data_IF_790235553017
#
_entry.id   IF_790235553017
#
_cell.length_a   1.000
_cell.length_b   1.000
_cell.length_c   1.000
_cell.angle_alpha   90.00
_cell.angle_beta   90.00
_cell.angle_gamma   90.00
#
_symmetry.space_group_name_H-M   'P 1'
#
loop_
_entity.id
_entity.type
_entity.pdbx_description
1 polymer ?
#
# COMPACT_ATOMS: atom_id res chain seq x y z
N UNK A 1 45.25 69.95 8.00
CA UNK A 1 44.13 70.77 8.62
C UNK A 1 42.55 69.83 8.30
N UNK A 2 41.94 69.45 9.80
CA UNK A 2 41.30 70.77 10.27
C UNK A 2 40.15 71.30 9.69
N UNK A 3 38.74 71.27 10.66
CA UNK A 3 38.36 70.76 11.56
C UNK A 3 36.84 70.91 11.49
N UNK A 4 35.63 70.41 12.17
CA UNK A 4 35.27 69.42 13.20
C UNK A 4 33.43 69.23 13.20
N UNK A 5 33.05 68.28 12.92
CA UNK A 5 31.83 67.67 13.42
C UNK A 5 30.03 68.38 13.25
N UNK A 6 29.59 68.08 14.39
CA UNK A 6 29.35 66.81 15.17
C UNK A 6 28.29 66.40 15.53
N UNK A 7 28.01 65.07 16.00
CA UNK A 7 27.06 64.34 17.11
C UNK A 7 25.39 64.04 16.12
N UNK A 8 24.94 63.21 16.73
CA UNK A 8 24.66 62.85 18.46
C UNK A 8 24.20 61.22 18.42
N UNK A 9 24.53 60.58 19.29
CA UNK A 9 24.17 59.50 19.86
C UNK A 9 22.97 58.26 19.45
N UNK A 10 23.05 57.07 19.44
CA UNK A 10 23.65 56.08 20.82
C UNK A 10 22.89 54.87 21.08
N UNK A 11 23.29 54.18 22.44
CA UNK A 11 24.81 53.55 22.28
C UNK A 11 24.79 52.32 22.20
N UNK A 12 26.32 51.57 22.34
CA UNK A 12 26.52 49.84 21.88
C UNK A 12 26.58 49.40 23.57
N UNK A 13 26.55 47.78 23.17
CA UNK A 13 27.05 46.85 24.16
C UNK A 13 28.33 46.90 24.93
N UNK A 14 28.66 45.96 26.14
CA UNK A 14 29.72 45.34 26.20
C UNK A 14 29.53 43.89 27.17
N UNK A 15 30.61 43.18 27.65
CA UNK A 15 30.59 41.75 27.96
C UNK A 15 32.12 42.12 29.49
N UNK A 16 32.36 41.38 30.02
CA UNK A 16 32.63 40.83 30.85
C UNK A 16 32.70 38.92 31.68
N UNK A 17 33.52 38.83 32.17
CA UNK A 17 34.07 37.49 31.70
C UNK A 17 34.44 36.41 33.18
N UNK A 18 34.24 35.10 32.79
CA UNK A 18 35.04 34.01 33.60
C UNK A 18 34.60 33.81 34.95
N UNK A 19 34.29 32.60 35.58
CA UNK A 19 34.74 31.54 36.60
C UNK A 19 35.20 32.03 38.41
N UNK A 20 35.40 31.14 39.16
CA UNK A 20 34.35 29.75 39.10
C UNK A 20 34.10 29.17 40.63
N UNK A 21 33.63 28.58 40.69
CA UNK A 21 33.06 28.02 42.35
C UNK A 21 31.91 26.82 42.32
N UNK A 22 32.45 26.08 43.52
CA UNK A 22 31.47 24.74 43.43
C UNK A 22 31.04 25.07 44.95
N UNK A 23 29.38 24.93 45.15
CA UNK A 23 28.90 24.27 45.97
C UNK A 23 27.60 24.17 46.04
N UNK A 24 26.79 22.95 46.25
CA UNK A 24 25.39 23.02 46.45
C UNK A 24 24.38 21.61 46.08
N UNK A 25 24.90 20.12 46.73
CA UNK A 25 23.85 19.17 46.49
C UNK A 25 22.31 19.47 47.39
N UNK A 26 21.01 19.71 47.23
CA UNK A 26 20.11 19.42 47.62
C UNK A 26 18.93 20.44 47.08
N UNK A 27 18.15 20.12 45.94
CA UNK A 27 17.04 20.38 45.68
C UNK A 27 16.53 19.31 44.47
N UNK A 28 16.75 17.88 44.84
CA UNK A 28 15.40 16.69 43.84
C UNK A 28 14.95 15.98 45.37
N UNK A 29 13.45 15.47 44.84
CA UNK A 29 12.27 15.61 45.85
C UNK A 29 11.47 17.08 46.46
N UNK A 30 10.87 17.17 46.50
CA UNK A 30 9.41 16.25 46.36
C UNK A 30 8.15 16.26 45.43
N UNK A 31 8.27 15.39 44.85
CA UNK A 31 7.08 15.09 43.79
C UNK A 31 6.45 13.35 43.93
N UNK A 32 6.87 12.60 44.75
CA UNK A 32 6.83 10.89 44.57
C UNK A 32 5.80 11.27 46.11
N UNK A 33 4.44 12.09 46.08
CA UNK A 33 3.69 11.73 46.74
C UNK A 33 2.21 12.33 46.66
N UNK A 34 2.05 12.08 45.40
CA UNK A 34 0.43 11.73 45.44
C UNK A 34 0.44 10.90 44.05
N UNK A 35 0.73 10.01 44.57
CA UNK A 35 0.28 8.65 43.43
C UNK A 35 -0.28 6.94 44.30
N UNK A 36 -0.76 8.01 45.17
CA UNK A 36 -2.22 7.24 45.99
C UNK A 36 -3.65 6.93 46.14
N UNK A 37 -4.58 6.29 45.97
CA UNK A 37 -6.00 6.56 45.92
C UNK A 37 -6.51 7.22 44.56
N UNK A 38 -6.00 6.63 43.46
CA UNK A 38 -7.01 6.22 42.49
C UNK A 38 -6.97 4.90 41.75
N UNK A 39 -8.31 4.15 42.42
CA UNK A 39 -8.64 3.33 41.42
C UNK A 39 -8.97 2.67 40.23
N UNK A 40 -7.62 3.16 39.45
CA UNK A 40 -8.02 2.58 38.21
C UNK A 40 -8.20 1.44 37.78
N UNK A 41 -9.19 1.11 37.10
CA UNK A 41 -10.00 -0.41 36.44
C UNK A 41 -9.30 -1.44 35.61
N UNK A 42 -8.88 -2.06 36.73
CA UNK A 42 -7.53 -3.08 36.10
C UNK A 42 -7.23 -3.04 34.72
N UNK A 43 -5.96 -2.67 34.26
CA UNK A 43 -5.28 -2.49 33.14
C UNK A 43 -5.89 -4.04 32.54
N UNK A 44 -6.56 -3.98 31.73
CA UNK A 44 -6.91 -5.28 30.24
C UNK A 44 -5.80 -4.72 29.29
N UNK A 45 -4.64 -5.52 29.49
CA UNK A 45 -2.86 -5.43 28.48
C UNK A 45 -4.37 -5.12 26.92
N UNK A 46 -3.76 -4.93 26.42
CA UNK A 46 -3.93 -5.53 24.81
C UNK A 46 -2.88 -5.46 24.66
N UNK A 47 -3.18 -7.15 24.62
CA UNK A 47 -2.26 -7.91 23.87
C UNK A 47 -2.39 -7.60 22.52
N UNK A 48 -1.55 -6.93 21.96
CA UNK A 48 -1.04 -7.03 20.52
C UNK A 48 -1.47 -8.72 20.45
N UNK A 49 -2.62 -8.99 19.90
CA UNK A 49 -2.72 -10.47 19.50
C UNK A 49 -2.02 -10.18 17.93
N UNK A 50 -0.46 -11.48 18.27
CA UNK A 50 0.25 -11.71 17.05
C UNK A 50 -0.91 -12.32 15.84
N UNK A 51 -1.26 -11.13 14.87
CA UNK A 51 -1.79 -11.61 13.98
C UNK A 51 -2.05 -13.38 13.75
N UNK A 52 -2.85 -14.07 13.93
CA UNK A 52 -3.05 -15.52 13.26
C UNK A 52 -2.84 -15.52 11.41
N UNK A 53 -2.14 -16.26 11.63
CA UNK A 53 -2.06 -16.85 10.09
C UNK A 53 -2.77 -17.63 9.54
N UNK A 54 -3.91 -17.67 8.75
CA UNK A 54 -4.69 -19.13 7.89
C UNK A 54 -4.04 -20.17 7.55
N UNK A 55 -4.12 -21.52 7.89
CA UNK A 55 -3.75 -22.24 7.05
C UNK A 55 -3.45 -21.96 5.69
N UNK A 56 -2.42 -21.83 5.45
CA UNK A 56 -2.06 -21.74 3.76
C UNK A 56 -2.26 -22.54 2.73
N UNK A 57 -3.86 -21.74 2.02
CA UNK A 57 -4.63 -22.24 0.79
C UNK A 57 -4.20 -21.88 -0.72
N UNK A 58 -3.57 -23.47 -1.11
CA UNK A 58 -2.85 -23.47 -2.44
C UNK A 58 -3.94 -23.28 -3.22
N UNK A 59 -4.20 -22.74 -4.11
CA UNK A 59 -5.19 -21.47 -5.26
C UNK A 59 -5.21 -22.96 -6.57
N UNK A 60 -6.13 -22.68 -7.39
CA UNK A 60 -5.98 -23.47 -8.89
C UNK A 60 -4.99 -23.12 -9.19
N UNK A 61 -3.85 -23.64 -10.25
CA UNK A 61 -2.84 -23.13 -10.65
C UNK A 61 -3.25 -21.87 -12.10
N UNK A 62 -3.01 -20.53 -11.79
CA UNK A 62 -3.62 -19.94 -13.40
C UNK A 62 -3.32 -19.82 -14.77
N UNK A 63 -3.81 -20.30 -15.85
CA UNK A 63 -3.42 -20.85 -17.16
C UNK A 63 -2.96 -18.91 -18.08
N UNK A 64 -1.67 -18.70 -18.07
CA UNK A 64 -1.11 -17.78 -18.79
C UNK A 64 -1.90 -17.92 -20.20
N UNK A 65 -2.22 -16.54 -20.76
CA UNK A 65 -2.63 -16.06 -21.95
C UNK A 65 -1.46 -16.25 -22.72
N UNK A 66 -1.65 -16.06 -24.08
CA UNK A 66 -0.93 -15.26 -25.58
C UNK A 66 -0.33 -13.91 -25.96
N UNK A 67 -0.90 -13.29 -24.64
CA UNK A 67 -0.30 -11.66 -24.55
C UNK A 67 0.17 -11.50 -23.12
N UNK A 68 1.16 -10.65 -22.83
CA UNK A 68 2.12 -10.09 -21.72
C UNK A 68 3.27 -11.00 -21.44
N UNK A 69 4.26 -10.51 -21.24
CA UNK A 69 5.79 -11.19 -20.52
C UNK A 69 5.22 -12.13 -19.61
N UNK A 70 6.21 -13.41 -19.54
CA UNK A 70 5.89 -13.76 -17.98
C UNK A 70 6.06 -13.34 -17.34
N UNK A 71 7.02 -12.52 -17.03
CA UNK A 71 7.52 -11.69 -15.84
C UNK A 71 6.53 -10.64 -15.37
N UNK A 72 5.71 -10.33 -16.81
CA UNK A 72 4.54 -9.56 -16.17
C UNK A 72 3.13 -10.04 -15.83
N UNK A 73 3.18 -11.00 -16.03
CA UNK A 73 2.12 -12.51 -15.45
C UNK A 73 1.83 -12.46 -14.36
N UNK A 74 3.23 -12.82 -14.00
CA UNK A 74 3.85 -14.06 -12.70
C UNK A 74 3.90 -12.29 -11.25
N UNK A 75 4.43 -11.09 -12.02
CA UNK A 75 4.18 -9.70 -11.06
C UNK A 75 2.78 -9.25 -10.89
N UNK A 76 1.60 -9.36 -11.46
CA UNK A 76 0.49 -9.04 -11.42
C UNK A 76 -0.16 -10.41 -10.79
N UNK A 77 0.24 -11.61 -10.91
CA UNK A 77 -0.19 -12.88 -10.14
C UNK A 77 0.43 -12.13 -8.71
N UNK A 78 1.26 -12.31 -8.43
CA UNK A 78 1.91 -12.01 -7.10
C UNK A 78 1.12 -10.70 -6.39
N UNK A 79 0.99 -9.49 -7.03
CA UNK A 79 0.49 -8.39 -6.71
C UNK A 79 -1.09 -8.40 -6.02
N UNK A 80 -1.56 -9.45 -6.42
CA UNK A 80 -3.05 -9.79 -6.03
C UNK A 80 -2.87 -11.02 -5.11
N UNK A 81 -1.87 -11.81 -4.84
CA UNK A 81 -1.44 -12.66 -3.37
C UNK A 81 -1.49 -11.79 -2.66
N UNK A 82 -0.19 -10.85 -2.64
CA UNK A 82 0.07 -10.03 -1.94
C UNK A 82 -0.94 -8.79 -1.49
N UNK A 83 -1.73 -8.16 -2.59
CA UNK A 83 -3.21 -7.93 -1.74
C UNK A 83 -4.14 -8.72 -0.52
N UNK A 84 -4.55 -9.84 -1.06
CA UNK A 84 -5.14 -10.34 -0.62
C UNK A 84 -4.38 -11.08 1.00
N UNK A 85 -3.37 -11.53 0.96
CA UNK A 85 -2.61 -11.94 2.35
C UNK A 85 -2.20 -10.44 3.37
N UNK A 86 -2.51 -9.41 2.65
CA UNK A 86 -2.71 -7.67 3.15
C UNK A 86 -3.79 -8.01 4.43
N UNK A 87 -5.09 -8.59 4.45
CA UNK A 87 -6.35 -8.21 4.85
C UNK A 87 -6.67 -9.77 6.29
N UNK A 88 -7.04 -9.24 6.77
CA UNK A 88 -7.83 -9.88 7.83
C UNK A 88 -8.74 -10.75 7.17
N UNK A 89 -9.48 -12.17 7.69
CA UNK A 89 -10.24 -13.11 6.92
C UNK A 89 -11.61 -12.32 7.19
N UNK A 90 -11.90 -11.58 8.09
CA UNK A 90 -13.22 -10.69 8.09
C UNK A 90 -13.48 -9.59 6.74
N UNK A 91 -11.95 -8.85 6.98
CA UNK A 91 -12.06 -7.73 5.83
C UNK A 91 -11.94 -8.42 4.66
N UNK A 92 -11.30 -9.96 4.32
CA UNK A 92 -11.69 -10.56 3.10
C UNK A 92 -13.71 -11.07 2.74
N UNK A 93 -14.22 -11.19 4.13
CA UNK A 93 -15.53 -11.81 3.95
C UNK A 93 -16.47 -10.39 3.41
N UNK A 94 -16.08 -9.37 4.76
CA UNK A 94 -17.34 -8.05 4.50
C UNK A 94 -16.95 -7.75 3.17
N UNK A 95 -15.89 -7.48 2.47
CA UNK A 95 -15.96 -7.37 1.04
C UNK A 95 -16.12 -8.02 -0.11
N UNK A 96 -16.48 -9.50 0.44
CA UNK A 96 -17.20 -10.51 -0.72
C UNK A 96 -18.52 -10.32 -0.58
N UNK A 97 -18.54 -9.87 1.15
CA UNK A 97 -20.63 -9.81 1.28
C UNK A 97 -20.75 -9.11 0.39
N UNK A 98 -19.70 -7.97 0.09
CA UNK A 98 -20.18 -6.15 -0.53
C UNK A 98 -20.24 -6.45 -1.89
N UNK A 99 -19.11 -7.19 -2.63
CA UNK A 99 -18.98 -7.09 -3.91
C UNK A 99 -20.52 -8.10 -4.32
N UNK A 100 -20.64 -8.65 -3.73
CA UNK A 100 -21.83 -9.58 -3.97
C UNK A 100 -22.76 -9.16 -3.89
N UNK A 101 -23.58 -7.57 -3.12
CA UNK A 101 -24.63 -7.17 -2.59
C UNK A 101 -24.49 -5.81 -3.64
N UNK A 102 -23.04 -5.64 -4.02
CA UNK A 102 -23.21 -3.37 -5.21
C UNK A 102 -22.47 -3.96 -6.10
N UNK A 103 -21.84 -4.65 -6.52
CA UNK A 103 -20.89 -5.41 -7.62
C UNK A 103 -19.95 -4.16 -7.58
N UNK A 104 -19.50 -3.49 -8.44
CA UNK A 104 -17.90 -2.45 -8.54
C UNK A 104 -18.90 -1.04 -9.01
N UNK A 105 -20.45 -0.90 -8.16
CA UNK A 105 -20.83 0.26 -7.84
C UNK A 105 -19.80 1.32 -6.92
N UNK A 106 -19.58 2.30 -7.55
CA UNK A 106 -18.20 2.98 -6.41
C UNK A 106 -17.21 3.40 -7.17
N UNK A 107 -16.59 2.38 -7.59
CA UNK A 107 -15.23 1.98 -7.50
C UNK A 107 -14.54 3.21 -8.51
N UNK A 108 -15.47 3.67 -9.56
CA UNK A 108 -14.92 4.67 -10.64
C UNK A 108 -14.26 5.77 -10.04
N UNK A 109 -13.86 6.45 -9.30
CA UNK A 109 -13.37 7.72 -8.42
C UNK A 109 -12.05 7.54 -8.37
N UNK A 110 -11.80 6.40 -7.07
CA UNK A 110 -10.29 6.08 -6.95
C UNK A 110 -9.58 5.57 -8.33
N UNK A 111 -10.07 4.33 -9.05
CA UNK A 111 -9.82 4.10 -10.59
C UNK A 111 -9.39 5.24 -11.18
N UNK A 112 -10.19 6.55 -11.14
CA UNK A 112 -9.50 7.98 -12.30
C UNK A 112 -8.56 8.34 -11.50
N UNK A 113 -8.28 8.71 -10.40
CA UNK A 113 -7.55 9.45 -9.42
C UNK A 113 -6.55 8.36 -9.47
N UNK A 114 -6.07 7.03 -9.64
CA UNK A 114 -4.90 6.08 -9.88
C UNK A 114 -4.43 6.48 -11.11
N UNK A 115 -5.20 6.40 -11.75
CA UNK A 115 -5.01 6.49 -13.50
C UNK A 115 -4.27 7.91 -13.89
N UNK A 116 -5.00 9.12 -13.18
CA UNK A 116 -4.20 10.75 -13.07
C UNK A 116 -2.59 10.44 -12.41
N UNK A 117 -2.63 9.78 -11.15
CA UNK A 117 -1.46 9.94 -10.41
C UNK A 117 -0.12 9.19 -11.24
N UNK A 118 -0.76 7.96 -11.82
CA UNK A 118 0.49 7.16 -12.93
C UNK A 118 0.93 7.84 -13.68
N UNK A 119 -0.50 8.41 -14.58
CA UNK A 119 0.17 9.30 -15.71
C UNK A 119 1.12 10.40 -15.43
N UNK A 120 0.53 10.89 -13.91
CA UNK A 120 2.02 12.13 -13.89
C UNK A 120 3.28 11.36 -13.68
N UNK A 121 3.24 10.19 -12.74
CA UNK A 121 4.51 9.35 -12.60
C UNK A 121 5.08 9.13 -13.82
N UNK A 122 4.53 8.51 -15.09
CA UNK A 122 5.32 8.16 -15.65
C UNK A 122 5.46 9.19 -16.85
N UNK A 123 4.94 10.76 -16.93
CA UNK A 123 5.24 11.76 -16.99
C UNK A 123 6.63 12.27 -16.86
N UNK A 124 6.89 11.85 -15.62
CA UNK A 124 8.22 12.31 -14.48
C UNK A 124 9.20 11.60 -15.18
N UNK A 125 9.01 9.82 -14.99
CA UNK A 125 9.94 9.13 -15.29
C UNK A 125 10.51 9.11 -16.76
N UNK A 126 9.69 9.05 -17.98
CA UNK A 126 10.16 9.55 -19.20
C UNK A 126 10.57 10.91 -19.54
N UNK A 127 10.61 11.85 -18.50
CA UNK A 127 10.70 13.32 -18.73
C UNK A 127 12.75 13.23 -18.16
N UNK A 128 12.70 12.87 -16.76
CA UNK A 128 14.07 12.46 -16.61
C UNK A 128 14.70 11.47 -17.36
N UNK A 129 14.44 10.17 -18.16
CA UNK A 129 15.05 9.37 -19.22
C UNK A 129 15.40 9.98 -20.01
N UNK A 130 14.51 10.95 -20.88
CA UNK A 130 14.79 11.70 -22.03
C UNK A 130 15.59 12.72 -21.90
N UNK A 131 15.94 13.20 -21.32
CA UNK A 131 16.78 14.49 -20.73
C UNK A 131 18.33 13.59 -20.28
N UNK A 132 18.01 12.29 -19.05
CA UNK A 132 19.26 12.00 -18.81
C UNK A 132 20.16 11.42 -20.25
N UNK A 133 19.35 10.76 -21.35
CA UNK A 133 19.89 9.66 -22.56
C UNK A 133 20.06 11.16 -23.50
N UNK A 134 20.26 12.46 -23.14
CA UNK A 134 20.53 13.37 -24.26
C UNK A 134 19.35 13.91 -25.35
N UNK A 135 18.24 12.83 -25.62
CA UNK A 135 18.09 12.98 -27.12
C UNK A 135 16.73 14.10 -26.95
N UNK A 136 16.31 14.81 -25.85
CA UNK A 136 15.47 15.80 -25.96
C UNK A 136 15.79 16.69 -24.97
N UNK A 137 15.46 18.35 -24.20
CA UNK A 137 15.43 18.81 -23.52
C UNK A 137 14.03 20.00 -23.34
N UNK A 138 13.84 20.41 -22.06
CA UNK A 138 13.08 21.27 -22.08
C UNK A 138 11.52 20.92 -21.92
N UNK A 139 10.72 21.82 -22.90
CA UNK A 139 9.48 21.15 -23.12
C UNK A 139 8.97 20.12 -24.06
N UNK A 140 10.25 20.20 -25.23
CA UNK A 140 10.45 18.96 -26.14
C UNK A 140 10.36 17.69 -25.29
N UNK A 141 10.99 17.47 -24.69
CA UNK A 141 11.10 16.28 -23.78
C UNK A 141 9.75 16.11 -23.10
N UNK A 142 9.06 17.11 -21.93
CA UNK A 142 8.04 16.71 -21.14
C UNK A 142 6.66 16.44 -22.40
N UNK A 143 6.81 17.38 -23.56
CA UNK A 143 5.63 16.74 -24.62
C UNK A 143 5.75 15.25 -25.49
N UNK A 144 7.20 15.11 -25.51
CA UNK A 144 7.33 13.59 -25.56
C UNK A 144 7.21 12.42 -24.41
N UNK A 145 7.43 12.71 -23.72
CA UNK A 145 7.06 11.96 -22.29
C UNK A 145 5.65 12.29 -22.25
N UNK A 146 5.10 12.93 -22.47
CA UNK A 146 2.73 13.23 -22.19
C UNK A 146 2.74 11.99 -23.66
N UNK A 147 3.34 11.71 -24.58
CA UNK A 147 3.12 11.11 -26.04
C UNK A 147 3.33 9.80 -25.26
N UNK A 148 4.45 9.31 -24.94
CA UNK A 148 4.81 8.28 -24.30
C UNK A 148 3.68 7.51 -23.30
N UNK A 149 3.44 8.61 -21.95
CA UNK A 149 2.64 8.27 -21.18
C UNK A 149 1.22 7.67 -21.69
N UNK A 150 0.54 8.68 -22.74
CA UNK A 150 -0.82 8.90 -23.45
C UNK A 150 -0.52 7.03 -24.21
N UNK A 151 0.57 6.88 -24.45
CA UNK A 151 0.45 5.35 -25.36
C UNK A 151 0.48 4.28 -24.09
N UNK A 152 0.72 4.02 -23.15
CA UNK A 152 0.76 3.35 -22.22
C UNK A 152 -0.07 3.43 -21.14
N UNK A 153 -0.71 4.50 -20.86
CA UNK A 153 -2.14 4.56 -20.26
C UNK A 153 -3.12 4.15 -21.10
N UNK A 154 -2.93 3.39 -22.42
CA UNK A 154 -4.19 2.61 -23.25
C UNK A 154 -3.77 1.42 -23.11
N UNK A 155 -2.42 0.81 -22.73
CA UNK A 155 -2.23 -0.46 -22.55
C UNK A 155 -2.38 -1.00 -21.17
N UNK A 156 -2.37 0.09 -20.29
CA UNK A 156 -2.38 -0.23 -18.74
C UNK A 156 -3.89 -0.23 -18.26
N UNK A 157 -3.86 -1.00 -17.17
CA UNK A 157 -5.10 -0.83 -16.70
C UNK A 157 -4.74 -0.52 -15.14
N UNK A 158 -5.82 -0.22 -14.32
CA UNK A 158 -5.54 0.00 -13.13
C UNK A 158 -5.17 -1.03 -12.13
N UNK A 159 -4.66 -1.85 -11.46
CA UNK A 159 -4.52 -2.87 -10.42
C UNK A 159 -5.30 -2.75 -9.36
N UNK A 160 -6.47 -2.97 -9.18
CA UNK A 160 -6.71 -3.14 -7.79
C UNK A 160 -6.80 -4.27 -7.64
N UNK A 161 -5.73 -4.19 -6.70
CA UNK A 161 -5.47 -5.67 -5.26
C UNK A 161 -6.43 -5.97 -4.45
N UNK A 162 -7.26 -6.63 -4.30
CA UNK A 162 -7.59 -7.93 -5.57
C UNK A 162 -9.10 -6.83 -5.97
N UNK A 163 -9.60 -7.10 -7.59
CA UNK A 163 -10.73 -7.02 -8.03
C UNK A 163 -11.82 -8.18 -8.05
N UNK A 164 -11.97 -8.52 -6.84
CA UNK A 164 -12.70 -9.07 -5.89
C UNK A 164 -13.41 -8.60 -4.80
N UNK A 165 -13.16 -7.37 -4.18
CA UNK A 165 -13.05 -7.08 -2.98
C UNK A 165 -13.45 -5.36 -3.11
N UNK A 166 -14.18 -4.94 -4.35
CA UNK A 166 -14.39 -4.20 -4.64
C UNK A 166 -15.84 -3.03 -3.72
N UNK A 167 -15.91 -3.41 -2.70
CA UNK A 167 -17.34 -3.03 -1.99
C UNK A 167 -16.88 -2.35 -0.53
N UNK A 168 -15.62 -2.40 -0.44
CA UNK A 168 -15.30 -1.52 0.69
C UNK A 168 -13.88 -0.28 0.66
N UNK A 169 -13.12 -0.72 0.17
CA UNK A 169 -11.66 0.22 0.09
C UNK A 169 -11.40 -0.26 -1.68
N UNK A 170 -11.80 1.26 -1.94
CA UNK A 170 -10.90 1.45 -3.33
C UNK A 170 -9.60 2.03 -3.21
N UNK A 171 -8.70 1.15 -3.06
CA UNK A 171 -6.96 1.62 -3.24
C UNK A 171 -6.25 0.66 -4.90
N UNK A 172 -5.95 1.16 -5.40
CA UNK A 172 -4.88 0.98 -6.59
C UNK A 172 -4.02 1.01 -5.96
N UNK A 173 -2.92 -0.02 -6.32
CA UNK A 173 -1.34 -0.50 -5.74
C UNK A 173 -0.64 -0.38 -7.00
N UNK A 174 -1.19 -0.20 -8.11
CA UNK A 174 0.17 0.04 -9.34
C UNK A 174 -1.24 -0.01 -10.60
N UNK A 175 0.09 -0.11 -12.18
CA UNK A 175 -0.53 -0.35 -13.07
C UNK A 175 0.06 -1.76 -13.47
N UNK A 176 -0.74 -2.04 -14.19
CA UNK A 176 -0.11 -2.92 -15.28
C UNK A 176 -1.30 -3.42 -16.70
N UNK A 177 -0.13 -4.48 -17.46
CA UNK A 177 -0.57 -4.83 -18.87
C UNK A 177 -2.31 -5.11 -18.42
N UNK A 178 -3.22 -4.95 -19.53
CA UNK A 178 -4.47 -4.54 -19.59
C UNK A 178 -4.83 -6.28 -19.76
N UNK A 179 -4.68 -7.11 -20.45
CA UNK A 179 -4.79 -7.86 -20.96
C UNK A 179 -3.96 -9.44 -20.14
N UNK A 180 -2.67 -9.23 -19.46
CA UNK A 180 -2.75 -9.76 -18.49
C UNK A 180 -3.60 -9.56 -17.49
N UNK A 181 -4.08 -8.16 -16.83
CA UNK A 181 -5.03 -8.23 -15.82
C UNK A 181 -6.13 -8.79 -16.17
N UNK A 182 -7.01 -8.91 -17.42
CA UNK A 182 -8.22 -9.66 -17.39
C UNK A 182 -7.89 -10.99 -18.22
N UNK A 183 -6.72 -11.65 -18.06
CA UNK A 183 -6.42 -12.92 -18.18
C UNK A 183 -6.66 -13.38 -17.10
N UNK A 184 -6.21 -13.47 -15.67
CA UNK A 184 -6.03 -13.45 -14.13
C UNK A 184 -7.99 -13.14 -13.63
N UNK A 185 -8.05 -11.90 -13.69
CA UNK A 185 -9.30 -11.39 -13.66
C UNK A 185 -10.58 -12.71 -14.06
N UNK A 186 -10.69 -12.92 -15.11
CA UNK A 186 -11.37 -14.51 -15.96
C UNK A 186 -11.46 -15.49 -15.19
N UNK A 187 -10.46 -16.07 -14.57
CA UNK A 187 -9.91 -17.15 -13.89
C UNK A 187 -10.30 -17.10 -12.59
N UNK A 188 -10.85 -16.33 -11.72
CA UNK A 188 -11.13 -16.35 -10.45
C UNK A 188 -12.59 -17.23 -10.54
N UNK A 189 -13.69 -17.00 -11.18
CA UNK A 189 -14.78 -17.29 -11.46
C UNK A 189 -14.40 -18.77 -11.98
N UNK A 190 -13.59 -19.41 -12.39
CA UNK A 190 -13.42 -20.97 -12.74
C UNK A 190 -13.16 -21.55 -11.93
N UNK A 191 -13.31 -23.02 -12.05
CA UNK A 191 -12.68 -23.88 -11.32
C UNK A 191 -11.46 -23.87 -11.49
N UNK A 192 -10.89 -24.05 -12.44
CA UNK A 192 -9.44 -24.20 -12.95
C UNK A 192 -9.04 -25.64 -12.72
N UNK A 193 -7.62 -25.97 -12.22
CA UNK A 193 -6.92 -27.58 -11.96
C UNK A 193 -6.13 -27.44 -10.62
N UNK A 194 -5.55 -28.56 -10.26
CA UNK A 194 -5.14 -28.17 -9.16
C UNK A 194 -3.09 -28.90 -10.22
N UNK A 195 -2.34 -29.19 -8.89
CA UNK A 195 -1.01 -29.46 -9.40
C UNK A 195 -0.54 -30.78 -10.45
N UNK A 196 -1.60 -31.90 -10.43
CA UNK A 196 -1.91 -32.68 -11.32
C UNK A 196 -2.72 -32.43 -12.40
N UNK A 197 -3.43 -31.58 -12.80
CA UNK A 197 -4.16 -31.24 -13.94
C UNK A 197 -5.50 -31.49 -13.76
N UNK A 198 -5.84 -31.66 -12.02
CA UNK A 198 -7.20 -32.55 -12.09
C UNK A 198 -8.35 -31.45 -11.95
N UNK A 199 -9.84 -31.22 -12.93
CA UNK A 199 -10.43 -30.36 -12.43
C UNK A 199 -11.18 -30.29 -11.02
N UNK A 200 -10.99 -28.68 -10.53
CA UNK A 200 -11.50 -28.88 -8.81
C UNK A 200 -12.92 -28.77 -8.79
N UNK A 201 -13.58 -28.93 -7.96
CA UNK A 201 -15.07 -28.70 -7.79
C UNK A 201 -15.56 -27.84 -7.73
N UNK A 202 -14.85 -26.70 -6.76
CA UNK A 202 -15.28 -25.53 -6.60
C UNK A 202 -13.96 -24.49 -7.15
N UNK A 203 -14.98 -22.88 -7.53
CA UNK A 203 -14.04 -22.10 -8.22
C UNK A 203 -12.79 -21.46 -6.96
N UNK A 204 -12.02 -20.76 -7.86
CA UNK A 204 -10.84 -20.33 -6.96
C UNK A 204 -11.58 -19.29 -5.64
N UNK A 205 -12.24 -18.78 -5.72
CA UNK A 205 -13.41 -17.85 -5.39
C UNK A 205 -13.96 -18.28 -4.09
N UNK A 206 -14.78 -19.57 -4.37
CA UNK A 206 -15.39 -20.44 -3.33
C UNK A 206 -14.26 -20.97 -2.87
N UNK A 207 -13.79 -21.51 -2.80
CA UNK A 207 -12.88 -22.07 -1.82
C UNK A 207 -11.89 -20.97 -1.04
N UNK A 208 -11.67 -20.03 -1.98
CA UNK A 208 -10.75 -18.99 -0.68
C UNK A 208 -12.51 -18.61 0.33
N UNK A 209 -12.89 -18.27 0.13
CA UNK A 209 -13.92 -17.79 1.13
C UNK A 209 -14.77 -19.17 2.38
N UNK A 210 -14.70 -20.52 1.27
CA UNK A 210 -15.03 -21.73 2.58
C UNK A 210 -13.18 -21.64 3.18
N UNK A 211 -12.34 -21.53 3.24
CA UNK A 211 -11.12 -21.36 4.03
C UNK A 211 -11.12 -20.53 4.71
N UNK A 212 -11.81 -19.43 4.33
CA UNK A 212 -11.67 -17.88 5.18
C UNK A 212 -12.43 -17.91 5.86
N UNK A 213 -13.80 -18.55 5.72
CA UNK A 213 -14.56 -19.28 6.94
C UNK A 213 -14.21 -19.63 8.07
N UNK A 214 -13.44 -21.08 7.82
CA UNK A 214 -13.10 -21.59 8.67
C UNK A 214 -11.78 -21.05 9.33
N UNK A 215 -11.04 -20.12 9.42
CA UNK A 215 -10.21 -19.59 9.81
C UNK A 215 -10.80 -18.28 10.64
N UNK A 216 -12.18 -17.71 10.16
CA UNK A 216 -12.61 -16.97 11.33
C UNK A 216 -13.01 -17.35 12.42
N UNK A 217 -13.72 -18.52 12.30
CA UNK A 217 -14.36 -19.80 13.27
C UNK A 217 -12.82 -20.26 13.87
N UNK A 218 -12.26 -20.69 13.68
CA UNK A 218 -10.81 -21.49 14.62
C UNK A 218 -10.17 -20.35 15.22
N UNK A 219 -9.94 -19.32 14.73
CA UNK A 219 -8.46 -18.17 14.78
C UNK A 219 -9.10 -17.13 15.22
N UNK A 220 -10.43 -16.34 14.75
CA UNK A 220 -11.03 -15.44 14.72
C UNK A 220 -10.61 -14.15 14.20
N UNK A 221 -11.53 -12.91 13.98
CA UNK A 221 -11.31 -12.05 12.84
C UNK A 221 -10.18 -11.31 12.48
N UNK A 222 -9.53 -11.33 13.38
CA UNK A 222 -8.20 -10.30 13.26
C UNK A 222 -7.16 -11.51 12.45
N UNK A 223 -7.63 -12.79 11.75
CA UNK A 223 -6.22 -13.75 11.35
C UNK A 223 -6.24 -12.81 10.30
N UNK A 224 -4.99 -13.26 9.31
CA UNK A 224 -4.32 -12.94 8.07
C UNK A 224 -4.79 -13.60 7.26
N UNK A 225 -5.24 -13.46 6.04
CA UNK A 225 -5.22 -14.36 4.63
C UNK A 225 -3.96 -15.09 4.45
N UNK A 226 -3.71 -16.38 3.89
CA UNK A 226 -2.37 -16.45 3.55
C UNK A 226 -3.02 -17.62 2.43
N UNK A 227 -3.48 -17.07 1.20
CA UNK A 227 -3.18 -17.86 -0.22
C UNK A 227 -2.18 -17.88 -1.17
N UNK A 228 -2.02 -19.17 -2.08
CA UNK A 228 -1.04 -19.05 -2.86
C UNK A 228 -1.72 -18.88 -4.20
N UNK A 229 -0.57 -18.34 -5.47
CA UNK A 229 -0.98 -17.58 -6.33
C UNK A 229 -0.25 -17.81 -7.45
N UNK A 230 0.23 -19.04 -8.52
CA UNK A 230 0.76 -19.43 -9.05
C UNK A 230 0.51 -19.54 -10.34
N UNK A 231 0.95 -19.59 -11.47
CA UNK A 231 1.13 -20.09 -13.21
C UNK A 231 0.80 -21.67 -13.09
N UNK A 232 -0.08 -22.18 -13.99
CA UNK A 232 -0.03 -23.35 -14.27
C UNK A 232 1.38 -23.92 -15.17
N UNK A 233 2.15 -25.11 -14.53
CA UNK A 233 3.39 -25.29 -15.58
C UNK A 233 3.19 -26.00 -16.99
#
# INVERSE_FOLDING_TARGET
MLETGPTLVGAATMAVALIPGKVADKVLEPVVKKLDNVEVPSNKALTVAKASLMKKHKVACFKKNSKGSDIEYDRQLKGQQDGINKMSVKEYLDNRESYNAIGRKGTGAAQDKARKDFKEKLIKEYTDKLVNEGEYLGQEALDKAQELALSDMKTLNALHNPDMIAGGKDIVFDLGDASVNQSIGSQWKNKGVNELGEKMLLTRVELMDIEAQKALDEFGPDTLMDVDLHRCK
#
